data_IF_552681778369
#
_entry.id   IF_552681778369
#
_cell.length_a   1.000
_cell.length_b   1.000
_cell.length_c   1.000
_cell.angle_alpha   90.00
_cell.angle_beta   90.00
_cell.angle_gamma   90.00
#
_symmetry.space_group_name_H-M   'P 1'
#
loop_
_entity.id
_entity.type
_entity.pdbx_description
1 polymer ?
#
# COMPACT_ATOMS: atom_id res chain seq x y z
N UNK A 1 22.05 -10.47 13.88
CA UNK A 1 20.71 -9.77 13.75
C UNK A 1 20.69 -8.80 15.21
N UNK A 2 21.62 -7.30 15.47
CA UNK A 2 21.58 -6.98 16.62
C UNK A 2 20.20 -6.43 17.31
N UNK A 3 20.08 -6.84 17.97
CA UNK A 3 18.80 -6.03 18.81
C UNK A 3 17.36 -6.53 19.09
N UNK A 4 17.31 -7.79 19.78
CA UNK A 4 15.79 -7.65 19.96
C UNK A 4 15.27 -6.82 20.84
N UNK A 5 14.62 -5.76 20.04
CA UNK A 5 13.74 -4.62 21.00
C UNK A 5 12.22 -5.31 20.39
N UNK A 6 11.67 -5.60 21.52
CA UNK A 6 10.18 -6.07 21.34
C UNK A 6 9.66 -4.74 21.36
N UNK A 7 9.42 -4.04 20.14
CA UNK A 7 8.85 -2.33 19.88
C UNK A 7 7.28 -2.99 20.11
N UNK A 8 7.04 -2.88 21.50
CA UNK A 8 5.66 -3.49 22.14
C UNK A 8 4.40 -2.80 21.07
N UNK A 9 3.65 -3.17 21.17
CA UNK A 9 2.61 -2.81 19.89
C UNK A 9 1.62 -1.86 20.68
N UNK A 10 2.00 -1.58 21.95
CA UNK A 10 1.56 -0.33 22.99
C UNK A 10 2.11 1.19 22.88
N UNK A 11 2.97 1.09 21.89
CA UNK A 11 3.93 2.71 21.52
C UNK A 11 3.40 3.12 20.08
N UNK A 12 2.47 2.38 19.01
CA UNK A 12 1.74 2.36 18.45
C UNK A 12 0.48 2.80 18.72
N UNK A 13 -0.07 4.36 18.07
CA UNK A 13 -1.38 4.74 18.27
C UNK A 13 -1.86 4.57 16.99
N UNK A 14 -3.18 4.09 16.76
CA UNK A 14 -3.54 4.56 15.60
C UNK A 14 -3.57 4.06 14.33
N UNK A 15 -3.29 4.58 13.33
CA UNK A 15 -3.16 3.69 12.11
C UNK A 15 -1.32 3.14 11.90
N UNK A 16 -0.66 4.37 12.96
CA UNK A 16 0.81 3.48 12.78
C UNK A 16 1.04 1.86 13.59
N UNK A 17 0.17 1.94 14.39
CA UNK A 17 -0.39 0.39 14.42
C UNK A 17 -0.22 -0.35 13.84
N UNK A 18 -0.96 -0.46 12.77
CA UNK A 18 -1.58 -1.15 11.14
C UNK A 18 -0.28 -1.25 10.53
N UNK A 19 -0.29 0.27 9.97
CA UNK A 19 1.11 0.55 9.53
C UNK A 19 2.11 0.98 9.72
N UNK A 20 3.21 0.17 10.22
CA UNK A 20 4.45 0.61 10.16
C UNK A 20 5.54 -0.40 10.07
N UNK A 21 7.15 0.41 9.76
CA UNK A 21 7.88 -0.81 8.85
C UNK A 21 8.54 -1.71 10.07
N UNK A 22 8.11 -1.48 11.89
CA UNK A 22 9.26 -2.23 12.40
C UNK A 22 8.43 -3.55 13.39
N UNK A 23 7.23 -3.79 13.22
CA UNK A 23 6.19 -5.13 13.97
C UNK A 23 6.27 -5.66 12.32
N UNK A 24 5.48 -7.20 12.95
CA UNK A 24 5.33 -7.76 11.91
C UNK A 24 4.16 -7.68 11.05
N UNK A 25 3.67 -7.25 12.00
CA UNK A 25 1.72 -6.65 11.51
C UNK A 25 2.21 -6.06 10.70
N UNK A 26 2.99 -4.80 11.33
CA UNK A 26 2.88 -3.40 10.43
C UNK A 26 3.08 -3.32 9.08
N UNK A 27 4.41 -4.20 9.10
CA UNK A 27 5.25 -4.69 7.50
C UNK A 27 4.29 -5.27 6.47
N UNK A 28 3.55 -6.45 7.15
CA UNK A 28 2.47 -7.16 6.12
C UNK A 28 1.36 -6.20 5.70
N UNK A 29 0.89 -5.62 6.71
CA UNK A 29 -0.08 -5.02 6.09
C UNK A 29 0.18 -3.87 5.26
N UNK A 30 1.41 -3.07 5.58
CA UNK A 30 2.33 -2.17 4.45
C UNK A 30 2.29 -2.76 3.13
N UNK A 31 3.10 -3.92 2.68
CA UNK A 31 3.00 -4.36 1.86
C UNK A 31 1.66 -5.08 1.05
N UNK A 32 0.72 -4.87 1.61
CA UNK A 32 -0.60 -5.58 1.24
C UNK A 32 -1.10 -4.29 0.63
N UNK A 33 -1.05 -3.01 1.57
CA UNK A 33 -1.65 -1.83 0.92
C UNK A 33 -0.83 -1.88 -0.46
N UNK A 34 0.44 -1.67 -0.22
CA UNK A 34 1.28 -1.59 -2.02
C UNK A 34 0.94 -2.82 -2.83
N UNK A 35 0.81 -3.88 -2.58
CA UNK A 35 0.09 -4.58 -3.76
C UNK A 35 -1.23 -4.09 -4.35
N UNK A 36 -2.29 -3.94 -3.70
CA UNK A 36 -3.66 -3.08 -3.39
C UNK A 36 -3.44 -2.06 -4.44
N UNK A 37 -2.62 -0.95 -3.86
CA UNK A 37 -3.00 0.11 -4.39
C UNK A 37 -1.97 -0.09 -5.82
N UNK A 38 -1.01 -0.74 -5.78
CA UNK A 38 -0.57 -1.00 -7.52
C UNK A 38 -1.84 -1.66 -8.30
N UNK A 39 -2.74 -2.62 -7.93
CA UNK A 39 -3.51 -3.45 -8.61
C UNK A 39 -4.97 -2.62 -8.77
N UNK A 40 -5.03 -1.50 -8.30
CA UNK A 40 -6.09 -0.54 -8.06
C UNK A 40 -5.96 0.09 -9.44
N UNK A 41 -4.46 0.95 -9.15
CA UNK A 41 -4.39 1.71 -10.48
C UNK A 41 -4.01 1.22 -11.65
N UNK A 42 -3.30 0.00 -11.63
CA UNK A 42 -3.43 -0.61 -13.57
C UNK A 42 -5.23 -1.24 -13.62
N UNK A 43 -5.63 -1.28 -12.44
CA UNK A 43 -7.36 -1.84 -12.82
C UNK A 43 -7.84 -0.85 -13.29
N UNK A 44 -7.82 0.54 -12.39
CA UNK A 44 -8.13 2.15 -13.39
C UNK A 44 -7.77 2.47 -14.20
N UNK A 45 -6.18 2.25 -15.15
CA UNK A 45 -5.84 2.43 -16.11
C UNK A 45 -6.33 1.39 -17.28
N UNK A 46 -6.80 0.39 -16.79
CA UNK A 46 -7.33 -0.74 -17.76
C UNK A 46 -8.51 -0.45 -18.26
N UNK A 47 -9.41 -0.09 -17.41
CA UNK A 47 -10.86 0.37 -17.50
C UNK A 47 -10.71 2.29 -17.99
N UNK A 48 -10.22 2.29 -17.42
CA UNK A 48 -9.89 3.58 -18.19
C UNK A 48 -10.30 3.88 -19.76
N UNK A 49 -11.52 4.39 -20.09
CA UNK A 49 -11.89 4.46 -21.51
C UNK A 49 -10.64 5.48 -22.44
N UNK A 50 -10.29 5.16 -23.29
CA UNK A 50 -9.00 5.90 -24.03
C UNK A 50 -10.27 6.57 -25.06
N UNK A 51 -9.76 7.97 -24.70
CA UNK A 51 -10.78 9.08 -25.58
C UNK A 51 -10.76 8.84 -27.19
N UNK A 52 -10.98 8.55 -28.04
CA UNK A 52 -11.27 8.77 -29.41
C UNK A 52 -10.68 9.47 -29.47
N UNK A 53 -9.16 10.12 -30.18
CA UNK A 53 -9.11 11.31 -31.23
C UNK A 53 -9.68 10.92 -32.07
N UNK A 54 -10.43 11.85 -32.32
CA UNK A 54 -12.03 12.07 -33.58
C UNK A 54 -10.56 12.50 -34.67
N UNK A 55 -9.99 11.80 -34.95
CA UNK A 55 -9.46 11.91 -36.49
C UNK A 55 -10.33 12.51 -37.56
N UNK A 56 -10.21 14.36 -37.30
CA UNK A 56 -11.02 14.45 -38.26
C UNK A 56 -10.11 14.88 -39.21
N UNK A 57 -10.40 14.04 -40.60
CA UNK A 57 -9.85 14.48 -42.00
C UNK A 57 -11.06 14.33 -42.93
#
# INVERSE_FOLDING_TARGET
MAGGEHVEDAQFKGLTKYFNSVTDKGRANTAKATYLAVALVGLYLWLKPKKQTVDKK
#
